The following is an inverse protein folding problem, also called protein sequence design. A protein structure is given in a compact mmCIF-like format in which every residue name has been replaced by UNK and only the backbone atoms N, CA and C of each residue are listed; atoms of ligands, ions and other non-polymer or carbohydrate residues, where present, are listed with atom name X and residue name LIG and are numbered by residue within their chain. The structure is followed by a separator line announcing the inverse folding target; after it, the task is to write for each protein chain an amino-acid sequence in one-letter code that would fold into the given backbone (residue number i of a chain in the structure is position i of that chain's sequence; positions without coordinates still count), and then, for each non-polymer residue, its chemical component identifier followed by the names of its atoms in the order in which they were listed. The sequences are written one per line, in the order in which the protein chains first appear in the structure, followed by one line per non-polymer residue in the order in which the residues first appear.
data_IF_585849576139
#
_entry.id   IF_585849576139
#
_cell.length_a   1.000
_cell.length_b   1.000
_cell.length_c   1.000
_cell.angle_alpha   90.00
_cell.angle_beta   90.00
_cell.angle_gamma   90.00
#
_symmetry.space_group_name_H-M   'P 1'
#
loop_
_entity.id
_entity.type
_entity.pdbx_description
1 polymer ?
#
# COMPACT_ATOMS: atom_id res chain seq x y z
N UNK A 1 10.94 -21.60 17.03
CA UNK A 1 9.45 -21.76 17.47
C UNK A 1 8.67 -21.46 16.20
N UNK A 2 7.44 -22.85 15.85
CA UNK A 2 6.96 -22.75 15.39
C UNK A 2 5.71 -22.05 15.71
N UNK A 3 5.30 -20.74 14.52
CA UNK A 3 4.19 -19.93 14.89
C UNK A 3 3.18 -20.97 13.91
N UNK A 4 2.10 -20.67 14.24
CA UNK A 4 0.73 -22.09 13.49
C UNK A 4 -0.11 -20.72 12.92
N UNK A 5 1.02 -19.18 12.83
CA UNK A 5 -0.62 -17.72 12.26
C UNK A 5 0.72 -17.68 11.21
N UNK A 6 0.02 -17.29 10.14
CA UNK A 6 0.63 -16.69 8.63
C UNK A 6 1.33 -15.24 9.47
N UNK A 7 2.33 -14.96 9.13
CA UNK A 7 3.29 -13.64 9.27
C UNK A 7 3.50 -13.08 8.28
N UNK A 8 2.91 -11.54 8.02
CA UNK A 8 3.00 -10.35 7.36
C UNK A 8 3.84 -9.56 7.39
N UNK A 9 4.84 -8.98 6.50
CA UNK A 9 5.80 -7.83 7.31
C UNK A 9 5.82 -7.28 6.13
N UNK A 10 6.96 -6.19 6.27
CA UNK A 10 7.94 -5.91 4.72
C UNK A 10 7.64 -4.23 4.80
N UNK A 11 6.32 -3.80 5.25
CA UNK A 11 6.22 -2.03 5.27
C UNK A 11 7.61 -0.57 5.20
N UNK A 12 8.22 -1.51 5.85
CA UNK A 12 9.31 -0.30 6.28
C UNK A 12 10.56 -1.30 6.17
N UNK A 13 10.18 -1.88 5.01
CA UNK A 13 11.85 -2.34 3.42
C UNK A 13 11.70 -1.66 2.69
N UNK A 14 12.48 -1.34 2.11
CA UNK A 14 13.14 -0.06 1.11
C UNK A 14 13.41 -0.91 -0.35
N UNK A 15 13.98 -1.93 0.20
CA UNK A 15 15.01 -2.35 -1.64
C UNK A 15 14.69 -3.95 -1.59
N UNK A 16 14.96 -4.50 -2.47
CA UNK A 16 14.92 -6.00 -2.53
C UNK A 16 16.18 -6.63 -2.04
N UNK A 17 17.15 -6.04 -1.34
CA UNK A 17 18.27 -6.07 -0.35
C UNK A 17 17.82 -6.41 0.83
N UNK A 18 16.78 -5.34 0.81
CA UNK A 18 15.98 -5.93 2.49
C UNK A 18 15.59 -6.73 2.49
N UNK A 19 14.62 -7.39 1.85
CA UNK A 19 13.48 -8.44 1.20
C UNK A 19 14.40 -9.83 1.09
N UNK A 20 15.52 -9.37 0.39
CA UNK A 20 16.56 -10.82 0.30
C UNK A 20 16.97 -11.48 1.49
N UNK A 21 17.34 -10.28 2.63
CA UNK A 21 17.76 -10.93 3.79
C UNK A 21 16.51 -11.61 4.75
N UNK A 22 15.32 -10.89 4.41
CA UNK A 22 13.95 -11.14 5.08
C UNK A 22 13.70 -12.49 4.85
N UNK A 23 13.77 -12.31 3.43
CA UNK A 23 13.42 -14.14 2.94
C UNK A 23 14.53 -14.93 3.10
N UNK A 24 15.87 -15.17 3.34
CA UNK A 24 16.40 -15.40 3.49
C UNK A 24 17.06 -16.54 5.15
N UNK A 25 16.49 -15.41 5.57
CA UNK A 25 16.30 -15.78 7.25
C UNK A 25 14.79 -16.77 7.40
N UNK A 26 13.67 -16.75 6.54
CA UNK A 26 12.98 -17.33 6.71
C UNK A 26 11.92 -16.74 7.79
N UNK A 27 10.40 -17.49 8.21
CA UNK A 27 9.62 -17.31 9.36
C UNK A 27 8.36 -15.54 8.64
N UNK A 28 8.60 -15.43 7.36
CA UNK A 28 7.49 -14.77 6.95
C UNK A 28 6.85 -15.90 5.77
N UNK A 29 5.44 -15.49 5.89
CA UNK A 29 4.99 -16.01 4.79
C UNK A 29 4.04 -14.67 3.64
N UNK A 30 4.47 -13.83 3.95
CA UNK A 30 3.34 -12.54 3.46
C UNK A 30 4.44 -11.52 3.24
N UNK A 31 4.57 -11.34 2.19
CA UNK A 31 5.76 -9.91 2.35
C UNK A 31 4.64 -8.67 1.69
N UNK A 32 5.21 -7.64 2.59
CA UNK A 32 3.97 -6.15 2.36
C UNK A 32 5.00 -5.17 1.84
N UNK A 33 5.52 -5.21 0.55
CA UNK A 33 6.21 -4.16 0.13
C UNK A 33 5.68 -2.84 -0.26
N UNK A 34 6.11 -1.63 0.83
CA UNK A 34 4.86 -0.06 -0.05
C UNK A 34 5.49 0.31 -1.06
N UNK A 35 4.90 0.04 -2.59
CA UNK A 35 5.23 0.76 -3.83
C UNK A 35 5.93 1.91 -3.57
N UNK A 36 5.07 3.14 -2.96
CA UNK A 36 5.36 4.55 -2.61
C UNK A 36 7.05 4.78 -1.90
N UNK A 37 7.17 3.89 -1.33
CA UNK A 37 8.61 3.71 -0.73
C UNK A 37 9.65 3.11 -1.01
N UNK A 38 9.24 1.99 -1.90
CA UNK A 38 10.28 0.70 -1.83
C UNK A 38 10.76 0.70 -3.35
N UNK A 39 10.60 1.91 -4.48
CA UNK A 39 11.04 1.98 -5.45
C UNK A 39 9.90 1.83 -6.25
N UNK A 40 9.28 1.78 -6.11
CA UNK A 40 7.75 2.21 -7.77
C UNK A 40 7.83 0.36 -8.06
N UNK A 41 7.04 0.29 -8.90
CA UNK A 41 6.29 -0.73 -9.70
C UNK A 41 7.55 -1.95 -10.02
N UNK A 42 8.65 -0.84 -10.54
CA UNK A 42 9.69 -1.87 -11.40
C UNK A 42 10.61 -2.56 -9.84
N UNK A 43 10.96 -2.23 -9.00
CA UNK A 43 11.31 -3.09 -7.79
C UNK A 43 10.53 -3.27 -6.68
N UNK A 44 9.33 -3.36 -6.60
CA UNK A 44 8.30 -3.98 -6.33
C UNK A 44 8.17 -5.48 -7.10
N UNK A 45 7.78 -4.87 -8.22
CA UNK A 45 7.75 -6.51 -9.22
C UNK A 45 9.31 -7.28 -9.06
N UNK A 46 10.18 -6.83 -8.62
CA UNK A 46 11.58 -7.79 -9.19
C UNK A 46 11.37 -8.44 -7.16
N UNK A 47 10.82 -7.49 -6.29
CA UNK A 47 10.63 -8.05 -4.84
C UNK A 47 9.73 -8.83 -4.79
N UNK A 48 8.35 -9.14 -5.51
CA UNK A 48 7.55 -9.84 -5.85
C UNK A 48 7.86 -11.53 -6.51
N UNK A 49 9.10 -11.16 -6.96
CA UNK A 49 9.13 -12.61 -8.18
C UNK A 49 10.04 -13.53 -7.40
N UNK A 50 11.60 -12.68 -6.79
CA UNK A 50 11.87 -13.64 -5.29
C UNK A 50 11.64 -13.67 -4.12
N UNK A 51 10.19 -13.08 -4.05
CA UNK A 51 9.58 -13.90 -2.47
C UNK A 51 8.71 -15.08 -3.34
N UNK A 52 8.60 -15.10 -4.68
CA UNK A 52 7.71 -16.38 -5.31
C UNK A 52 8.62 -17.55 -5.15
N UNK A 53 10.01 -16.90 -5.28
CA UNK A 53 10.69 -18.08 -5.38
C UNK A 53 11.22 -19.02 -4.12
N UNK A 54 10.47 -18.46 -2.83
CA UNK A 54 10.65 -18.80 -1.76
C UNK A 54 9.46 -19.11 -1.61
N UNK A 55 8.04 -19.57 -1.84
CA UNK A 55 6.83 -19.15 -1.64
C UNK A 55 6.41 -18.61 -1.04
N UNK A 56 6.62 -17.29 -0.73
CA UNK A 56 5.87 -16.35 -0.21
C UNK A 56 5.13 -15.30 -0.89
N UNK A 57 4.33 -15.43 -0.17
CA UNK A 57 2.58 -14.40 -0.69
C UNK A 57 3.41 -13.02 -0.83
N UNK A 58 2.66 -12.16 -1.47
CA UNK A 58 2.30 -10.90 -1.89
C UNK A 58 1.09 -9.95 -1.06
N UNK A 59 1.07 -9.08 -0.33
CA UNK A 59 0.01 -8.44 -0.35
C UNK A 59 1.00 -6.75 0.22
N UNK A 60 0.97 -6.29 -1.23
CA UNK A 60 1.71 -5.09 -0.93
C UNK A 60 1.05 -3.72 0.02
N UNK A 61 1.79 -3.11 0.87
CA UNK A 61 1.28 -2.49 1.81
C UNK A 61 0.82 -1.27 0.86
N UNK A 62 -0.33 -0.27 1.43
CA UNK A 62 -1.30 0.66 0.57
C UNK A 62 -2.08 1.41 2.04
N UNK A 63 -2.21 2.04 2.23
CA UNK A 63 -2.65 2.83 3.53
C UNK A 63 -2.90 4.06 2.59
N UNK A 64 -2.50 4.58 1.68
CA UNK A 64 -2.29 5.69 0.46
C UNK A 64 -3.59 5.65 0.11
N UNK A 65 -3.36 6.49 -0.70
CA UNK A 65 -4.88 7.25 -2.06
C UNK A 65 -4.93 6.48 -3.12
N UNK A 66 -6.03 6.83 -3.99
CA UNK A 66 -5.87 5.76 -5.25
C UNK A 66 -4.75 5.70 -6.47
N UNK A 67 -3.68 6.55 -6.33
CA UNK A 67 -2.56 6.20 -7.14
C UNK A 67 -1.46 5.42 -6.77
N UNK A 68 -1.82 5.48 -5.54
CA UNK A 68 -0.44 4.74 -4.75
C UNK A 68 -1.16 2.71 -4.95
N UNK A 69 -3.18 3.16 -4.46
CA UNK A 69 -3.37 1.49 -4.81
C UNK A 69 -3.44 0.93 -6.78
N UNK A 70 -3.67 2.10 -7.61
CA UNK A 70 -3.82 1.68 -8.87
C UNK A 70 -2.09 1.04 -9.48
N UNK A 71 -0.87 1.50 -8.47
CA UNK A 71 0.02 0.94 -8.71
C UNK A 71 0.52 -0.20 -8.29
N UNK A 72 -0.08 -0.75 -7.09
CA UNK A 72 -0.01 -1.52 -6.43
C UNK A 72 -1.09 -3.04 -7.09
N UNK A 73 -2.51 -2.26 -7.20
CA UNK A 73 -3.08 -3.59 -8.93
C UNK A 73 -2.24 -3.57 -9.65
N UNK A 74 -1.64 -2.83 -10.17
CA UNK A 74 -0.54 -3.47 -11.48
C UNK A 74 0.65 -4.46 -11.02
N UNK A 75 0.64 -4.12 -10.15
CA UNK A 75 2.09 -5.57 -9.46
C UNK A 75 1.37 -6.69 -9.14
N UNK A 76 -0.01 -6.47 -8.76
CA UNK A 76 -1.07 -8.34 -8.26
C UNK A 76 -1.12 -8.48 -9.57
N UNK A 77 -1.17 -7.80 -10.57
CA UNK A 77 -1.74 -8.32 -11.60
C UNK A 77 -0.70 -9.02 -12.86
N UNK A 78 1.14 -8.67 -12.63
CA UNK A 78 1.58 -9.44 -13.09
C UNK A 78 2.13 -10.52 -11.74
N UNK A 79 1.74 -10.71 -10.77
CA UNK A 79 2.88 -11.45 -10.01
C UNK A 79 1.67 -12.76 -9.31
N UNK A 80 2.41 -13.90 -9.67
CA UNK A 80 1.87 -15.28 -9.35
C UNK A 80 1.43 -15.62 -7.76
N UNK A 81 2.00 -15.08 -7.06
CA UNK A 81 2.16 -15.21 -5.63
C UNK A 81 1.22 -13.65 -5.04
N UNK A 82 0.60 -12.84 -5.68
CA UNK A 82 -0.38 -11.98 -5.27
C UNK A 82 -1.78 -12.46 -4.46
N UNK A 83 -1.77 -12.44 -2.80
CA UNK A 83 -2.32 -13.08 -1.97
C UNK A 83 -3.81 -12.04 -2.34
N UNK A 84 -3.42 -10.89 -1.77
CA UNK A 84 -4.63 -9.76 -1.34
C UNK A 84 -3.94 -8.57 -1.82
N UNK A 85 -4.96 -7.16 -1.48
CA UNK A 85 -4.22 -6.31 -1.95
C UNK A 85 -4.99 -5.52 0.00
N UNK A 86 -4.17 -4.64 0.16
CA UNK A 86 -4.61 -3.19 1.00
C UNK A 86 -4.92 -2.04 0.64
N UNK A 87 -5.82 -1.54 1.40
CA UNK A 87 -6.03 -0.58 1.02
C UNK A 87 -6.72 0.09 2.10
N UNK A 88 -6.81 1.60 2.30
CA UNK A 88 -7.47 2.42 3.11
C UNK A 88 -8.71 3.45 2.45
N UNK A 89 -9.21 3.40 0.73
CA UNK A 89 -10.18 3.93 0.56
C UNK A 89 -11.67 3.77 1.64
N UNK A 90 -11.75 4.77 2.23
CA UNK A 90 -13.24 4.74 3.12
C UNK A 90 -12.89 4.64 4.42
N UNK A 91 -11.49 4.49 4.83
CA UNK A 91 -10.90 4.75 6.18
C UNK A 91 -11.06 6.27 6.31
N UNK A 92 -11.74 6.38 7.43
CA UNK A 92 -11.98 8.00 7.31
C UNK A 92 -10.65 7.99 8.58
N UNK A 93 -9.91 9.06 8.12
CA UNK A 93 -8.87 10.29 9.11
C UNK A 93 -9.64 11.65 8.75
N UNK A 94 -10.73 11.90 7.74
CA UNK A 94 -10.54 13.08 6.83
C UNK A 94 -11.92 13.40 7.10
N UNK A 95 -12.86 14.15 8.05
CA UNK A 95 -14.40 13.78 7.95
C UNK A 95 -14.80 15.20 6.98
N UNK A 96 -15.92 14.17 6.07
CA UNK A 96 -16.23 14.73 5.12
C UNK A 96 -15.66 14.90 3.92
N UNK A 97 -14.92 13.99 3.81
CA UNK A 97 -13.85 14.25 2.33
C UNK A 97 -13.48 12.95 2.07
N UNK A 98 -13.17 12.54 1.01
CA UNK A 98 -12.70 11.04 0.33
C UNK A 98 -11.68 11.49 -0.29
N UNK A 99 -10.19 10.39 0.10
CA UNK A 99 -9.33 10.38 -0.93
C UNK A 99 -10.05 10.11 -2.29
N UNK A 100 -11.05 9.82 -2.92
CA UNK A 100 -11.28 9.24 -4.10
C UNK A 100 -11.74 11.00 -4.65
N UNK A 101 -12.04 12.04 -3.59
CA UNK A 101 -12.34 13.31 -4.65
C UNK A 101 -11.04 13.63 -5.76
N UNK A 102 -10.15 13.35 -5.39
CA UNK A 102 -8.85 13.55 -6.20
C UNK A 102 -8.69 12.77 -7.31
N UNK A 103 -9.36 12.09 -7.48
CA UNK A 103 -9.44 11.50 -9.13
C UNK A 103 -11.00 11.84 -9.48
N UNK A 104 -11.09 11.88 -10.84
CA UNK A 104 -12.27 12.03 -11.65
C UNK A 104 -12.82 10.62 -11.98
N UNK A 105 -11.97 9.22 -11.92
CA UNK A 105 -12.73 8.37 -12.10
C UNK A 105 -12.45 7.39 -10.66
N UNK A 106 -12.92 8.37 -9.75
CA UNK A 106 -13.11 7.45 -8.57
C UNK A 106 -13.80 5.89 -8.03
N UNK A 107 -14.92 5.95 -9.58
CA UNK A 107 -16.39 5.08 -9.76
C UNK A 107 -15.17 3.24 -9.92
N UNK A 108 -14.00 3.42 -10.93
CA UNK A 108 -13.03 2.32 -10.96
C UNK A 108 -12.65 1.95 -9.78
N UNK A 109 -12.55 2.55 -8.57
CA UNK A 109 -11.81 1.77 -7.13
C UNK A 109 -13.13 1.59 -6.38
N UNK A 110 -14.38 1.28 -6.72
CA UNK A 110 -15.34 1.25 -5.66
C UNK A 110 -15.10 -0.46 -5.78
N UNK A 111 -15.02 -0.99 -4.16
CA UNK A 111 -15.00 -2.49 -4.33
C UNK A 111 -16.57 -3.03 -3.57
N UNK A 112 -16.57 -4.59 -4.52
CA UNK A 112 -17.82 -5.05 -4.57
C UNK A 112 -17.61 -6.30 -3.91
N UNK A 113 -18.60 -6.66 -2.76
CA UNK A 113 -18.06 -7.96 -2.04
C UNK A 113 -16.54 -8.29 -1.81
N UNK A 114 -15.18 -6.99 -1.75
CA UNK A 114 -14.00 -7.40 -1.04
C UNK A 114 -13.19 -7.45 -2.24
N UNK A 115 -13.71 -7.12 -3.73
CA UNK A 115 -13.31 -7.47 -5.06
C UNK A 115 -13.26 -5.47 -5.74
N UNK A 116 -12.01 -5.68 -6.52
CA UNK A 116 -12.30 -4.49 -7.25
C UNK A 116 -11.85 -4.93 -8.56
N UNK A 117 -11.79 -4.21 -9.44
CA UNK A 117 -11.62 -4.17 -11.03
C UNK A 117 -10.07 -3.22 -11.15
N UNK A 118 -9.22 -4.50 -12.00
CA UNK A 118 -8.15 -3.76 -12.60
C UNK A 118 -8.25 -2.82 -13.48
N UNK A 119 -7.57 -1.64 -12.96
CA UNK A 119 -7.46 -0.31 -14.02
C UNK A 119 -6.68 -0.97 -15.13
N UNK A 120 -7.91 -0.73 -16.35
CA UNK A 120 -7.69 -1.30 -17.74
C UNK A 120 -7.15 -0.14 -18.44
N UNK A 121 -7.40 1.38 -18.37
CA UNK A 121 -6.62 2.67 -19.25
C UNK A 121 -5.12 2.63 -19.00
N UNK A 122 -4.96 3.74 -20.03
CA UNK A 122 -3.53 3.98 -20.23
C UNK A 122 -3.13 4.42 -19.10
N UNK A 123 -1.62 4.29 -18.57
CA UNK A 123 -0.70 4.63 -17.56
C UNK A 123 -1.25 3.59 -15.88
N UNK A 124 -1.59 4.34 -15.44
CA UNK A 124 -2.12 3.84 -13.97
C UNK A 124 -3.85 3.81 -14.21
N UNK A 125 -4.09 4.31 -15.04
CA UNK A 125 -5.77 4.61 -15.03
C UNK A 125 -6.28 5.18 -14.59
N UNK A 126 -5.54 6.37 -13.82
CA UNK A 126 -5.77 7.06 -12.98
C UNK A 126 -5.97 8.45 -13.64
N UNK A 127 -6.90 8.99 -13.30
CA UNK A 127 -7.79 10.57 -13.76
C UNK A 127 -7.55 11.27 -12.80
N UNK A 128 -6.59 12.18 -12.51
CA UNK A 128 -6.18 12.78 -11.58
C UNK A 128 -7.31 14.69 -11.90
N UNK A 129 -7.50 14.39 -10.40
CA UNK A 129 -8.64 15.98 -10.64
C UNK A 129 -7.55 17.10 -10.34
N UNK A 130 -7.06 17.66 -11.16
CA UNK A 130 -5.78 18.68 -11.06
C UNK A 130 -6.78 19.82 -10.23
N UNK A 131 -7.80 20.27 -10.89
CA UNK A 131 -8.43 21.43 -10.31
C UNK A 131 -8.34 21.24 -8.74
N UNK A 132 -8.82 20.29 -8.37
CA UNK A 132 -9.30 20.02 -7.23
C UNK A 132 -7.99 20.38 -6.52
N UNK A 133 -6.62 19.67 -6.29
CA UNK A 133 -5.14 19.55 -5.91
C UNK A 133 -4.71 20.84 -6.05
N UNK A 134 -5.35 21.71 -6.62
CA UNK A 134 -4.72 23.18 -6.94
C UNK A 134 -5.36 23.73 -6.59
N UNK A 135 -6.69 23.85 -5.58
CA UNK A 135 -7.58 24.26 -4.81
C UNK A 135 -7.16 24.48 -3.36
N UNK A 136 -7.00 23.19 -3.19
CA UNK A 136 -6.94 22.78 -1.94
C UNK A 136 -5.40 23.56 -1.39
N UNK A 137 -4.42 23.23 -2.09
CA UNK A 137 -2.96 23.22 -1.88
C UNK A 137 -2.94 25.16 -1.43
N UNK A 138 -3.78 25.89 -1.79
CA UNK A 138 -4.17 26.72 -1.40
C UNK A 138 -3.93 26.91 -0.33
N UNK A 139 -4.90 26.04 0.85
CA UNK A 139 -4.74 26.05 1.92
C UNK A 139 -3.65 25.28 2.99
N UNK A 140 -2.74 25.65 3.47
CA UNK A 140 -1.58 25.05 3.84
C UNK A 140 -2.13 24.13 5.07
N UNK A 141 -1.19 23.29 5.06
CA UNK A 141 -1.94 22.04 6.12
C UNK A 141 -0.69 22.14 6.70
N UNK A 142 -0.75 22.12 8.30
CA UNK A 142 0.60 22.12 9.33
C UNK A 142 0.13 20.96 10.29
N UNK A 143 -0.26 19.56 9.43
CA UNK A 143 -0.35 18.06 9.68
C UNK A 143 1.20 18.02 11.00
N UNK A 144 0.65 17.83 11.88
CA UNK A 144 2.07 17.08 12.84
C UNK A 144 1.90 15.66 13.30
N UNK A 145 2.60 15.06 13.68
CA UNK A 145 2.74 13.13 14.07
C UNK A 145 2.23 13.77 15.29
N UNK A 146 1.31 12.74 15.82
CA UNK A 146 0.81 12.88 17.22
C UNK A 146 1.71 12.16 17.89
N UNK A 147 2.23 12.55 19.18
CA UNK A 147 2.87 11.82 20.17
C UNK A 147 2.24 11.16 20.78
N UNK A 148 1.81 9.29 20.79
CA UNK A 148 1.41 8.89 21.85
C UNK A 148 1.93 8.74 22.92
N UNK A 149 1.34 8.43 23.60
CA UNK A 149 1.78 8.34 25.38
C UNK A 149 0.14 7.31 25.89
N UNK A 150 1.28 6.72 26.62
CA UNK A 150 0.60 5.41 27.72
C UNK A 150 0.35 6.27 28.62
N UNK A 151 -0.58 5.63 29.28
CA UNK A 151 -1.19 6.26 31.16
C UNK A 151 0.03 6.42 32.34
N UNK A 152 1.10 6.53 32.13
CA UNK A 152 2.10 6.56 32.62
C UNK A 152 3.46 7.43 32.17
N UNK A 153 2.98 8.02 31.11
CA UNK A 153 3.86 9.37 29.88
C UNK A 153 4.68 8.59 29.20
N UNK A 154 4.94 6.94 29.77
CA UNK A 154 6.06 6.64 28.19
C UNK A 154 5.42 6.86 27.03
N UNK A 155 5.89 6.88 25.43
CA UNK A 155 6.03 6.88 24.42
C UNK A 155 5.19 5.66 23.93
N UNK A 156 3.88 5.71 23.51
CA UNK A 156 3.60 4.25 22.63
C UNK A 156 3.58 4.40 21.26
N UNK A 157 4.54 3.30 20.86
CA UNK A 157 4.81 2.84 19.60
C UNK A 157 3.47 2.11 19.13
N UNK A 158 3.23 2.34 17.68
CA UNK A 158 1.90 1.70 16.88
C UNK A 158 2.48 1.57 15.75
#
# INVERSE_FOLDING_TARGET
MACNVPIATGERLFSKYDFKRLLEVGGVDIIQPDLSHAGGITECRKIAAMAEAYDVALAPHCPLGPIALSACLQVDAVSYNAFIQEQSIGIHYNVGKSVLDYVKNGDDFKFTDGWVNFPTKAGLGVDVNKELIIEENKTPHHWKNPVWRHKDGSIAEW
#
